data_IF_625153116718
#
_entry.id   IF_625153116718
#
_cell.length_a   1.000
_cell.length_b   1.000
_cell.length_c   1.000
_cell.angle_alpha   90.00
_cell.angle_beta   90.00
_cell.angle_gamma   90.00
#
_symmetry.space_group_name_H-M   'P 1'
#
loop_
_entity.id
_entity.type
_entity.pdbx_description
1 polymer ?
#
# COMPACT_ATOMS: atom_id res chain seq x y z
N UNK A 1 9.48 34.55 5.98
CA UNK A 1 8.84 33.05 5.74
C UNK A 1 9.53 32.66 4.69
N UNK A 2 11.01 32.13 4.43
CA UNK A 2 11.71 31.87 3.35
C UNK A 2 11.54 30.20 3.52
N UNK A 3 10.71 30.22 1.63
CA UNK A 3 10.74 28.93 1.19
C UNK A 3 12.26 28.43 0.97
N UNK A 4 12.29 26.78 1.53
CA UNK A 4 13.85 26.10 1.66
C UNK A 4 13.40 25.61 0.12
N UNK A 5 14.13 25.82 -0.66
CA UNK A 5 14.70 25.27 -2.30
C UNK A 5 14.66 23.27 -2.23
N UNK A 6 13.98 23.00 -2.19
CA UNK A 6 14.31 21.61 -2.20
C UNK A 6 15.86 20.77 -3.06
N UNK A 7 16.39 20.46 -2.31
CA UNK A 7 17.64 19.38 -2.64
C UNK A 7 16.96 18.70 -3.46
N UNK A 8 17.20 18.50 -4.49
CA UNK A 8 16.84 17.08 -5.60
C UNK A 8 16.55 15.54 -4.82
N UNK A 9 15.49 14.89 -4.88
CA UNK A 9 15.26 13.91 -4.63
C UNK A 9 16.78 12.91 -4.76
N UNK A 10 17.63 12.10 -4.01
CA UNK A 10 18.75 11.39 -4.81
C UNK A 10 18.17 10.04 -5.64
N UNK A 11 16.98 9.88 -5.13
CA UNK A 11 16.43 8.24 -5.70
C UNK A 11 15.43 9.04 -7.53
N UNK A 12 15.30 10.21 -7.92
CA UNK A 12 15.33 10.72 -9.10
C UNK A 12 16.29 10.40 -9.82
N UNK A 13 17.82 10.45 -9.45
CA UNK A 13 18.96 10.15 -9.92
C UNK A 13 19.08 8.97 -9.91
N UNK A 14 18.38 8.43 -9.25
CA UNK A 14 18.87 6.43 -8.88
C UNK A 14 17.72 5.84 -10.26
N UNK A 15 15.98 5.95 -10.21
CA UNK A 15 15.19 5.91 -10.77
C UNK A 15 15.79 5.78 -12.84
N UNK A 16 16.56 7.43 -12.31
CA UNK A 16 16.78 7.56 -14.16
C UNK A 16 18.17 6.21 -14.46
N UNK A 17 18.83 6.05 -13.76
CA UNK A 17 19.95 4.72 -13.88
C UNK A 17 19.31 3.29 -13.79
N UNK A 18 18.04 3.19 -12.78
CA UNK A 18 17.07 1.69 -13.28
C UNK A 18 16.71 1.81 -14.95
N UNK A 19 16.06 3.02 -14.63
CA UNK A 19 15.45 3.08 -16.05
C UNK A 19 16.80 2.78 -17.54
N UNK A 20 17.55 3.48 -17.30
CA UNK A 20 18.28 3.90 -18.30
C UNK A 20 19.14 2.19 -19.16
N UNK A 21 18.76 1.04 -18.27
CA UNK A 21 18.85 -0.31 -18.33
C UNK A 21 18.57 -1.01 -19.11
N UNK A 22 17.16 -0.91 -19.41
CA UNK A 22 16.39 -1.53 -19.97
C UNK A 22 15.01 -0.61 -20.93
N UNK A 23 15.94 -0.40 -21.90
CA UNK A 23 15.28 0.74 -23.18
C UNK A 23 14.03 0.70 -23.30
N UNK A 24 12.85 1.70 -23.15
CA UNK A 24 12.05 1.72 -23.68
C UNK A 24 12.20 1.84 -25.03
N UNK A 25 11.91 0.91 -26.44
CA UNK A 25 12.19 1.20 -27.40
C UNK A 25 10.93 1.59 -28.08
N UNK A 26 11.22 2.98 -28.41
CA UNK A 26 10.73 3.84 -28.89
C UNK A 26 10.51 3.57 -30.42
N UNK A 27 9.85 2.74 -31.06
CA UNK A 27 9.20 2.05 -32.16
C UNK A 27 8.04 2.55 -32.95
N UNK A 28 8.01 3.75 -34.07
CA UNK A 28 7.41 4.34 -34.82
C UNK A 28 6.06 3.36 -34.73
N UNK A 29 4.94 3.73 -34.66
CA UNK A 29 3.59 2.71 -34.99
C UNK A 29 2.98 1.75 -33.77
N UNK A 30 2.97 2.76 -32.69
CA UNK A 30 2.02 2.04 -31.58
C UNK A 30 3.04 1.81 -30.13
N UNK A 31 1.89 2.64 -29.21
CA UNK A 31 2.75 2.37 -27.49
C UNK A 31 2.48 0.93 -26.99
N UNK A 32 3.52 -0.21 -27.33
CA UNK A 32 3.79 -0.82 -26.54
C UNK A 32 3.63 -0.69 -25.31
N UNK A 33 2.25 -1.46 -24.82
CA UNK A 33 2.32 -1.05 -23.21
C UNK A 33 3.03 -2.45 -22.44
N UNK A 34 4.10 -2.30 -21.78
CA UNK A 34 4.67 -3.23 -21.55
C UNK A 34 4.27 -4.17 -20.67
N UNK A 35 4.56 -5.62 -20.77
CA UNK A 35 4.37 -6.38 -19.84
C UNK A 35 3.74 -5.93 -18.18
N UNK A 36 2.86 -6.46 -17.65
CA UNK A 36 2.17 -6.51 -17.12
C UNK A 36 3.25 -7.17 -15.35
N UNK A 37 3.99 -8.02 -15.70
CA UNK A 37 5.02 -8.73 -15.33
C UNK A 37 6.24 -8.09 -14.99
N UNK A 38 6.72 -6.98 -15.99
CA UNK A 38 8.17 -6.48 -16.04
C UNK A 38 7.26 -5.47 -15.25
N UNK A 39 6.00 -4.92 -14.84
CA UNK A 39 6.04 -3.56 -14.45
C UNK A 39 6.37 -3.90 -12.86
N UNK A 40 5.62 -4.79 -12.70
CA UNK A 40 5.50 -5.66 -11.28
C UNK A 40 6.68 -5.84 -10.69
N UNK A 41 7.40 -6.36 -11.58
CA UNK A 41 9.28 -6.38 -11.18
C UNK A 41 9.83 -5.58 -10.45
N UNK A 42 9.62 -4.52 -11.48
CA UNK A 42 10.47 -3.21 -11.41
C UNK A 42 9.57 -2.40 -10.24
N UNK A 43 7.90 -2.54 -9.81
CA UNK A 43 7.38 -2.09 -8.95
C UNK A 43 8.52 -2.64 -7.35
N UNK A 44 8.02 -3.89 -7.45
CA UNK A 44 8.87 -5.00 -6.54
C UNK A 44 10.15 -4.36 -6.49
N UNK A 45 10.61 -3.91 -7.39
CA UNK A 45 12.81 -4.01 -6.83
C UNK A 45 12.45 -2.62 -6.22
N UNK A 46 11.90 -1.62 -6.68
CA UNK A 46 12.16 -0.34 -6.32
C UNK A 46 11.08 -0.12 -4.86
N UNK A 47 10.16 -0.52 -4.45
CA UNK A 47 9.47 -0.67 -2.69
C UNK A 47 10.75 -1.35 -2.10
N UNK A 48 11.46 -2.53 -2.51
CA UNK A 48 12.29 -2.88 -1.78
C UNK A 48 13.37 -1.89 -1.51
N UNK A 49 14.13 -1.28 -2.39
CA UNK A 49 14.73 -0.20 -2.16
C UNK A 49 14.20 1.07 -0.99
N UNK A 50 13.03 1.35 -1.31
CA UNK A 50 12.49 2.14 -0.41
C UNK A 50 12.19 1.81 0.63
N UNK A 51 12.70 0.44 0.78
CA UNK A 51 12.80 -0.16 2.63
C UNK A 51 11.09 -0.72 2.57
N UNK A 52 10.52 -1.15 1.90
CA UNK A 52 9.49 -1.85 2.09
C UNK A 52 9.79 -3.41 2.39
N UNK A 53 9.20 -4.05 3.23
CA UNK A 53 9.65 -5.69 3.66
C UNK A 53 8.85 -5.92 2.58
N UNK A 54 7.94 -5.85 2.31
CA UNK A 54 7.07 -6.74 1.61
C UNK A 54 6.18 -5.72 0.03
N UNK A 55 5.95 -6.49 -1.01
CA UNK A 55 5.06 -5.63 -1.83
C UNK A 55 4.19 -6.54 -2.82
N UNK A 56 2.85 -6.45 -2.63
CA UNK A 56 1.69 -7.45 -3.35
C UNK A 56 0.99 -7.03 -4.04
N UNK A 57 0.31 -7.71 -4.97
CA UNK A 57 -0.42 -7.05 -6.21
C UNK A 57 -2.03 -7.84 -5.88
N UNK A 58 -3.26 -6.99 -5.58
CA UNK A 58 -4.23 -8.00 -5.58
C UNK A 58 -5.47 -7.18 -6.67
N UNK A 59 -6.24 -8.35 -7.26
CA UNK A 59 -7.00 -7.70 -8.14
C UNK A 59 -7.96 -6.67 -7.54
N UNK A 60 -8.12 -5.42 -7.92
CA UNK A 60 -8.85 -4.79 -7.67
C UNK A 60 -10.77 -5.27 -7.75
N UNK A 61 -11.39 -5.54 -6.87
CA UNK A 61 -12.58 -5.70 -6.54
C UNK A 61 -13.61 -5.33 -5.45
N UNK A 62 -14.43 -5.51 -5.33
CA UNK A 62 -15.13 -5.26 -3.97
C UNK A 62 -14.75 -6.23 -3.04
N UNK A 63 -14.51 -5.43 -1.85
CA UNK A 63 -14.35 -6.39 -0.49
C UNK A 63 -14.83 -7.44 -0.18
N UNK A 64 -14.69 -8.26 0.41
CA UNK A 64 -15.59 -9.68 0.72
C UNK A 64 -16.30 -9.55 2.22
N UNK A 65 -15.47 -8.21 2.69
CA UNK A 65 -16.03 -8.08 3.76
C UNK A 65 -17.48 -6.84 3.91
N UNK A 66 -17.31 -6.21 3.25
CA UNK A 66 -18.56 -5.05 2.41
C UNK A 66 -19.48 -4.97 3.35
N UNK A 67 -20.46 -5.88 3.14
CA UNK A 67 -21.67 -6.51 3.57
C UNK A 67 -21.30 -6.29 5.62
N UNK A 68 -20.41 -6.61 5.65
CA UNK A 68 -20.29 -6.60 7.18
C UNK A 68 -19.94 -5.30 7.59
N UNK A 69 -19.29 -4.80 6.75
CA UNK A 69 -19.13 -3.12 7.11
C UNK A 69 -20.33 -2.12 7.37
N UNK A 70 -21.15 -2.82 6.58
CA UNK A 70 -22.44 -1.99 5.95
C UNK A 70 -24.04 -2.26 7.52
N UNK A 71 -23.38 -3.76 7.60
CA UNK A 71 -24.24 -3.86 9.04
C UNK A 71 -23.63 -3.41 10.01
N UNK A 72 -22.37 -3.19 10.27
CA UNK A 72 -21.36 -2.71 11.58
C UNK A 72 -22.06 -1.21 11.31
N UNK A 73 -22.08 -0.45 10.44
CA UNK A 73 -22.65 0.66 10.33
C UNK A 73 -24.23 1.15 10.84
N UNK A 74 -24.61 0.26 9.95
CA UNK A 74 -26.35 0.22 10.01
C UNK A 74 -26.67 -0.04 11.70
N UNK A 75 -25.93 -0.73 12.43
CA UNK A 75 -26.12 -0.92 13.82
C UNK A 75 -25.30 0.09 14.69
N UNK A 76 -24.97 1.60 14.12
CA UNK A 76 -24.24 2.33 14.91
C UNK A 76 -23.01 2.09 15.24
N UNK A 77 -22.33 1.16 15.47
CA UNK A 77 -21.01 0.36 16.00
C UNK A 77 -20.37 1.32 15.91
N UNK A 78 -20.17 2.53 15.30
CA UNK A 78 -18.89 3.18 14.25
C UNK A 78 -18.44 4.10 15.67
N UNK A 79 -20.11 4.68 16.94
CA UNK A 79 -19.92 5.14 17.44
C UNK A 79 -19.90 6.81 17.07
N UNK A 80 -18.73 7.79 17.69
CA UNK A 80 -18.90 8.69 16.92
C UNK A 80 -17.90 8.96 15.70
N UNK A 81 -17.54 7.88 15.29
CA UNK A 81 -16.16 7.90 13.63
C UNK A 81 -17.30 8.00 12.91
N UNK A 82 -17.74 9.15 12.88
CA UNK A 82 -18.68 9.78 11.51
C UNK A 82 -18.30 9.62 10.01
N UNK A 83 -16.69 9.85 10.14
CA UNK A 83 -15.90 9.71 9.09
C UNK A 83 -16.14 8.26 8.03
N UNK A 84 -16.31 7.28 8.73
CA UNK A 84 -16.57 5.68 8.47
C UNK A 84 -17.88 5.56 7.85
N UNK A 85 -19.43 6.51 8.19
CA UNK A 85 -20.36 6.04 7.27
C UNK A 85 -20.34 7.58 5.98
N UNK A 86 -19.82 7.93 5.92
CA UNK A 86 -19.56 9.34 5.11
C UNK A 86 -19.84 8.95 3.67
N UNK A 87 -18.76 7.50 3.18
CA UNK A 87 -18.89 6.82 2.17
C UNK A 87 -18.53 5.48 2.09
N UNK A 88 -19.24 4.73 3.00
CA UNK A 88 -19.17 3.50 2.89
C UNK A 88 -19.14 2.38 1.84
N UNK A 89 -19.17 2.92 0.43
CA UNK A 89 -19.17 2.29 -0.58
C UNK A 89 -17.62 2.04 -1.70
N UNK A 90 -17.11 3.51 -1.01
CA UNK A 90 -15.82 3.58 -1.40
C UNK A 90 -14.63 3.19 -0.68
N UNK A 91 -15.42 2.77 0.30
CA UNK A 91 -14.35 1.83 1.55
C UNK A 91 -14.56 -0.02 0.62
N UNK A 92 -15.66 -0.42 0.40
CA UNK A 92 -16.26 -1.78 -0.08
C UNK A 92 -15.65 -1.77 -1.59
N UNK A 93 -15.05 -0.88 -2.49
CA UNK A 93 -14.70 -1.44 -3.34
C UNK A 93 -13.85 -0.02 -4.02
N UNK A 94 -12.75 -0.09 -4.57
CA UNK A 94 -11.32 0.48 -5.02
C UNK A 94 -11.64 1.18 -6.00
N UNK A 95 -13.15 0.92 -7.24
CA UNK A 95 -12.99 1.38 -8.37
C UNK A 95 -14.06 2.73 -8.01
N UNK A 96 -14.56 2.48 -6.92
CA UNK A 96 -15.73 3.59 -6.38
C UNK A 96 -14.63 5.35 -6.06
N UNK A 97 -13.28 5.03 -5.67
CA UNK A 97 -12.29 5.60 -5.27
C UNK A 97 -11.39 5.88 -6.27
N UNK A 98 -11.16 5.30 -7.09
CA UNK A 98 -9.98 5.39 -8.62
C UNK A 98 -11.19 4.64 -9.95
N UNK A 99 -11.81 5.40 -10.74
CA UNK A 99 -12.39 5.10 -11.29
C UNK A 99 -11.76 4.51 -12.73
N UNK A 100 -11.97 2.82 -13.02
CA UNK A 100 -11.43 2.16 -13.81
C UNK A 100 -9.65 1.55 -13.00
N UNK A 101 -9.85 1.45 -11.38
CA UNK A 101 -9.09 0.67 -11.01
C UNK A 101 -8.94 -0.93 -11.29
N UNK A 102 -7.72 -1.52 -11.53
CA UNK A 102 -7.72 -2.60 -11.67
C UNK A 102 -6.62 -3.47 -11.23
N UNK A 103 -5.76 -2.88 -10.56
CA UNK A 103 -4.91 -3.24 -9.41
C UNK A 103 -4.58 -2.44 -8.02
N UNK A 104 -4.67 -3.19 -7.05
CA UNK A 104 -4.84 -2.67 -5.17
C UNK A 104 -3.19 -3.17 -5.00
N UNK A 105 -2.07 -2.30 -5.20
CA UNK A 105 -0.21 -2.87 -4.91
C UNK A 105 -0.78 -2.46 -2.97
N UNK A 106 -0.56 -3.75 -2.39
CA UNK A 106 -0.58 -3.82 -0.91
C UNK A 106 1.64 -3.92 -0.82
N UNK A 107 1.94 -3.00 -0.20
CA UNK A 107 2.67 -2.39 0.96
C UNK A 107 3.03 -3.07 2.20
N UNK A 108 3.87 -3.18 2.85
CA UNK A 108 4.54 -3.59 4.03
C UNK A 108 5.50 -3.01 4.52
N UNK A 109 5.22 -2.53 5.76
CA UNK A 109 6.83 -1.28 6.14
C UNK A 109 6.97 -1.86 7.43
N UNK A 110 7.79 -2.49 7.61
CA UNK A 110 8.03 -3.29 9.24
C UNK A 110 8.60 -2.18 10.38
N UNK A 111 7.83 -1.80 11.33
CA UNK A 111 8.36 -1.22 12.56
C UNK A 111 8.99 -2.10 13.74
N UNK A 112 10.02 -2.25 13.42
CA UNK A 112 10.75 -2.93 14.64
C UNK A 112 11.88 -1.49 15.47
N UNK A 113 11.62 -1.53 17.06
CA UNK A 113 12.22 -0.48 17.47
C UNK A 113 13.10 -1.56 18.86
N UNK A 114 14.17 -1.65 18.79
CA UNK A 114 14.68 -1.97 19.98
C UNK A 114 14.39 -1.09 21.37
N UNK A 115 13.53 -0.31 21.39
CA UNK A 115 12.93 0.62 22.70
C UNK A 115 13.03 -0.41 23.48
N UNK A 116 14.26 0.01 24.44
CA UNK A 116 14.95 -0.22 25.71
C UNK A 116 13.32 0.63 26.53
N UNK A 117 12.46 -0.28 27.12
CA UNK A 117 11.46 0.31 28.23
C UNK A 117 12.21 0.63 29.48
N UNK A 118 12.37 1.78 30.14
CA UNK A 118 12.58 2.40 31.53
C UNK A 118 12.11 1.80 32.28
N UNK A 119 12.69 1.14 33.38
CA UNK A 119 11.64 0.62 34.12
C UNK A 119 10.63 1.75 34.69
N UNK A 120 9.84 1.52 35.35
CA UNK A 120 8.58 2.24 35.84
C UNK A 120 7.72 3.02 35.36
N UNK A 121 7.80 3.17 33.67
CA UNK A 121 7.06 3.58 32.82
C UNK A 121 6.01 3.16 32.05
N UNK A 122 5.14 3.98 31.70
CA UNK A 122 4.07 3.49 31.03
C UNK A 122 4.31 2.84 29.85
N UNK A 123 3.52 2.30 29.19
CA UNK A 123 4.13 1.08 27.78
C UNK A 123 3.19 2.18 26.54
N UNK A 124 4.29 2.63 25.95
CA UNK A 124 3.84 3.12 24.55
C UNK A 124 3.82 2.15 23.56
N UNK A 125 2.57 1.75 22.17
CA UNK A 125 3.09 0.91 21.35
C UNK A 125 3.93 1.15 20.61
N UNK A 126 4.76 -0.06 20.19
CA UNK A 126 6.06 0.62 19.50
C UNK A 126 5.54 1.39 18.06
N UNK A 127 5.01 1.13 17.25
CA UNK A 127 4.22 1.51 16.10
C UNK A 127 4.54 3.28 16.51
N UNK A 128 3.70 3.99 17.68
CA UNK A 128 4.01 5.26 17.89
C UNK A 128 5.20 5.57 18.46
N UNK A 129 6.28 4.82 18.57
CA UNK A 129 7.76 5.44 18.36
C UNK A 129 8.47 6.01 17.35
N UNK A 130 9.03 7.43 17.57
CA UNK A 130 9.78 7.90 16.70
C UNK A 130 8.94 9.11 15.91
N UNK A 131 9.17 9.12 14.03
CA UNK A 131 8.23 9.83 13.72
C UNK A 131 6.85 9.83 13.26
N UNK A 132 6.53 10.42 12.72
CA UNK A 132 5.29 9.75 12.31
C UNK A 132 5.55 9.31 10.84
N UNK A 133 4.75 7.97 10.81
CA UNK A 133 4.98 7.30 9.65
C UNK A 133 4.04 7.43 8.75
N UNK A 134 3.27 7.99 9.01
CA UNK A 134 2.26 8.52 7.57
C UNK A 134 2.94 9.71 6.40
N UNK A 135 3.66 10.44 7.28
CA UNK A 135 3.96 11.57 6.42
C UNK A 135 5.74 10.59 5.58
N UNK A 136 6.30 9.53 5.94
CA UNK A 136 7.35 8.62 5.85
C UNK A 136 6.77 8.05 4.37
N UNK A 137 5.56 7.19 4.68
CA UNK A 137 4.93 6.45 3.89
C UNK A 137 4.33 7.21 2.66
N UNK A 138 3.68 8.28 2.66
CA UNK A 138 3.11 8.82 1.76
C UNK A 138 4.54 9.54 0.31
N UNK A 139 5.64 10.08 1.30
CA UNK A 139 6.61 10.16 0.24
C UNK A 139 7.40 8.91 -0.74
N UNK A 140 7.43 7.97 0.06
CA UNK A 140 7.92 6.42 -0.78
C UNK A 140 6.89 6.51 -1.44
N UNK A 141 4.94 6.57 -1.22
CA UNK A 141 3.95 6.07 -1.86
C UNK A 141 3.94 7.23 -3.48
N UNK A 142 4.38 8.16 -3.27
CA UNK A 142 4.67 9.51 -4.40
C UNK A 142 5.80 8.99 -5.31
N UNK A 143 6.86 8.27 -4.69
CA UNK A 143 7.67 8.28 -5.54
C UNK A 143 7.74 6.45 -6.99
N UNK A 144 6.62 5.57 -5.96
CA UNK A 144 6.14 4.86 -6.59
C UNK A 144 4.99 5.08 -7.44
N UNK A 145 4.09 6.51 -6.95
CA UNK A 145 3.18 6.95 -8.11
C UNK A 145 3.93 7.44 -9.76
N UNK A 146 5.14 8.02 -8.79
CA UNK A 146 5.37 8.14 -10.27
C UNK A 146 6.17 7.18 -10.91
N UNK A 147 7.27 6.25 -10.40
CA UNK A 147 7.25 5.13 -10.91
C UNK A 147 6.46 4.52 -11.98
N UNK A 148 5.09 4.54 -11.37
CA UNK A 148 4.16 3.81 -12.50
C UNK A 148 3.61 4.63 -13.41
N UNK A 149 3.75 6.05 -12.95
CA UNK A 149 3.41 7.13 -14.36
C UNK A 149 3.95 6.92 -15.73
N UNK A 150 5.02 6.66 -15.54
CA UNK A 150 5.53 6.33 -16.66
C UNK A 150 5.05 5.28 -17.29
N UNK A 151 4.25 4.10 -17.23
CA UNK A 151 3.86 3.19 -17.93
C UNK A 151 2.42 3.54 -18.30
N UNK A 152 2.14 5.05 -17.59
CA UNK A 152 0.41 5.25 -17.91
C UNK A 152 -0.31 5.32 -16.58
N UNK A 153 -1.86 5.50 -17.08
CA UNK A 153 -2.72 5.32 -15.72
C UNK A 153 -2.87 6.28 -14.57
N UNK A 154 -3.45 6.23 -14.22
CA UNK A 154 -3.57 6.56 -12.86
C UNK A 154 -3.45 6.14 -11.25
N UNK A 155 -2.83 6.65 -10.40
CA UNK A 155 -2.73 6.11 -9.23
C UNK A 155 -3.25 6.57 -8.12
N UNK A 156 -3.77 6.60 -6.84
CA UNK A 156 -3.85 6.76 -5.72
C UNK A 156 -3.36 5.75 -4.61
N UNK A 157 -2.54 6.65 -3.73
CA UNK A 157 -1.75 6.19 -2.55
C UNK A 157 -2.65 6.65 -1.38
N UNK A 158 -2.81 5.61 -0.50
CA UNK A 158 -3.13 5.64 1.14
C UNK A 158 -2.28 4.86 1.98
N UNK A 159 -2.06 5.73 3.42
CA UNK A 159 -1.53 5.21 4.25
C UNK A 159 -2.59 5.42 5.54
N UNK A 160 -3.33 4.01 6.17
CA UNK A 160 -4.74 4.17 7.10
C UNK A 160 -5.84 5.37 6.51
N UNK A 161 -5.64 6.64 6.26
CA UNK A 161 -6.31 7.83 6.22
C UNK A 161 -7.63 7.62 4.59
N UNK A 162 -7.13 6.51 4.06
CA UNK A 162 -7.99 6.49 3.03
C UNK A 162 -9.34 5.46 3.33
N UNK A 163 -10.12 5.74 2.27
CA UNK A 163 -10.88 4.65 2.20
C UNK A 163 -11.38 3.54 1.56
N UNK A 164 -10.22 2.74 2.09
CA UNK A 164 -10.16 1.45 1.50
C UNK A 164 -10.23 0.46 2.46
N UNK A 165 -10.73 -0.79 2.22
CA UNK A 165 -10.32 -1.82 3.13
C UNK A 165 -8.97 -2.58 2.78
N UNK A 166 -7.73 -2.06 3.31
CA UNK A 166 -6.45 -1.88 3.06
C UNK A 166 -6.46 -3.93 3.24
N UNK A 167 -6.76 -4.36 4.74
CA UNK A 167 -6.66 -5.48 5.05
C UNK A 167 -6.81 -6.56 4.46
N UNK A 168 -8.12 -6.35 3.57
CA UNK A 168 -8.88 -7.33 2.77
C UNK A 168 -8.04 -7.53 1.73
N UNK A 169 -7.57 -6.44 0.72
CA UNK A 169 -6.72 -6.67 -0.64
C UNK A 169 -4.94 -7.48 0.09
N UNK A 170 -4.72 -6.60 1.30
CA UNK A 170 -3.37 -7.05 1.92
C UNK A 170 -3.57 -9.16 2.09
N UNK A 171 -4.77 -9.89 2.45
CA UNK A 171 -5.00 -11.02 2.69
C UNK A 171 -5.28 -11.71 1.18
N UNK A 172 -5.81 -11.01 0.21
CA UNK A 172 -6.06 -11.37 -1.36
C UNK A 172 -4.95 -11.44 -1.57
N UNK A 173 -4.04 -10.10 -1.35
CA UNK A 173 -2.44 -10.59 -2.23
C UNK A 173 -1.45 -11.37 -1.90
N UNK A 174 -1.97 -11.93 -0.49
CA UNK A 174 -0.96 -13.25 -0.04
C UNK A 174 0.26 -12.14 0.84
N UNK A 175 -0.18 -10.77 1.11
CA UNK A 175 1.02 -10.08 2.09
C UNK A 175 1.19 -10.36 3.48
N UNK A 176 0.03 -11.56 3.83
CA UNK A 176 0.10 -12.29 5.05
C UNK A 176 -1.60 -12.81 4.86
N UNK A 177 -2.02 -13.81 6.08
CA UNK A 177 -3.50 -13.51 6.76
C UNK A 177 -3.81 -13.19 7.94
N UNK A 178 -5.12 -12.81 7.66
CA UNK A 178 -5.61 -12.32 9.30
C UNK A 178 -6.06 -12.90 10.37
N UNK A 179 -4.80 -12.96 11.18
CA UNK A 179 -5.01 -13.34 12.53
C UNK A 179 -6.14 -13.13 12.97
N UNK A 180 -6.17 -13.95 14.37
CA UNK A 180 -7.37 -13.89 15.36
C UNK A 180 -7.94 -12.67 15.87
N UNK A 181 -6.53 -11.88 15.97
CA UNK A 181 -6.54 -10.17 16.38
C UNK A 181 -7.02 -9.15 15.50
N UNK A 182 -7.52 -9.73 14.25
CA UNK A 182 -7.87 -8.66 12.88
C UNK A 182 -6.76 -8.23 12.53
N UNK A 183 -5.53 -8.17 12.73
CA UNK A 183 -4.10 -7.47 12.48
C UNK A 183 -3.60 -8.59 11.11
N UNK A 184 -3.26 -8.56 10.08
CA UNK A 184 -2.45 -8.93 8.87
C UNK A 184 -1.24 -9.85 9.39
N UNK A 185 -0.91 -11.25 9.27
CA UNK A 185 0.13 -11.90 10.07
C UNK A 185 1.04 -12.07 8.93
N UNK A 186 2.54 -12.26 8.91
CA UNK A 186 3.21 -13.11 8.05
C UNK A 186 3.93 -13.66 8.43
N UNK A 187 3.91 -15.04 7.81
CA UNK A 187 5.10 -16.15 8.66
C UNK A 187 6.42 -15.56 9.48
N UNK A 188 6.82 -14.82 8.24
CA UNK A 188 8.56 -14.19 9.26
C UNK A 188 7.87 -13.03 9.60
N UNK A 189 8.31 -12.34 10.09
CA UNK A 189 8.31 -10.57 10.66
C UNK A 189 6.89 -10.34 11.42
N UNK A 190 5.69 -11.38 11.74
CA UNK A 190 4.51 -11.42 12.49
C UNK A 190 3.75 -10.28 11.94
N UNK A 191 3.19 -9.14 12.84
CA UNK A 191 2.04 -8.19 12.58
C UNK A 191 2.73 -7.12 12.66
N UNK A 192 3.61 -6.75 13.28
CA UNK A 192 4.75 -5.53 13.12
C UNK A 192 5.56 -5.06 12.12
N UNK A 193 4.22 -4.70 11.52
CA UNK A 193 4.17 -3.90 10.37
C UNK A 193 2.69 -2.73 9.67
N UNK A 194 2.91 -1.88 9.17
CA UNK A 194 2.85 -0.98 8.65
C UNK A 194 1.93 -1.37 7.49
N UNK A 195 0.22 -1.37 6.79
CA UNK A 195 0.08 -1.48 5.48
C UNK A 195 -0.12 -0.10 4.53
N UNK A 196 0.56 -0.35 3.51
CA UNK A 196 0.00 1.31 2.85
C UNK A 196 -0.24 0.26 1.25
N UNK A 197 -1.12 1.36 0.96
CA UNK A 197 -1.94 0.72 -0.52
C UNK A 197 -2.06 1.70 -1.42
N UNK A 198 -1.87 1.55 -2.64
CA UNK A 198 -1.67 1.70 -3.75
C UNK A 198 -2.36 1.40 -4.70
N UNK A 199 -3.78 2.09 -5.28
CA UNK A 199 -4.55 2.23 -6.23
C UNK A 199 -4.07 2.61 -7.65
N UNK A 200 -3.83 1.43 -8.85
CA UNK A 200 -4.06 1.87 -9.97
C UNK A 200 -4.92 1.42 -11.29
N UNK A 201 -4.95 1.97 -12.17
CA UNK A 201 -5.75 1.76 -13.28
C UNK A 201 -4.76 0.43 -14.38
N UNK A 202 -3.82 0.67 -14.33
CA UNK A 202 -3.04 -0.27 -14.63
C UNK A 202 -3.27 -2.18 -14.22
N UNK A 203 -3.31 -2.63 -15.03
CA UNK A 203 -3.57 -4.29 -15.00
C UNK A 203 -2.20 -4.68 -14.70
N UNK A 204 -1.93 -5.30 -13.32
CA UNK A 204 -0.78 -5.75 -13.11
C UNK A 204 -1.58 -7.47 -12.63
N UNK A 205 0.23 -8.31 -13.08
CA UNK A 205 -0.23 -9.76 -12.79
C UNK A 205 -0.85 -9.76 -11.14
N UNK A 206 -1.82 -10.27 -10.29
CA UNK A 206 -2.05 -10.68 -9.23
C UNK A 206 -1.46 -11.49 -8.40
N UNK A 207 -0.78 -11.56 -7.03
CA UNK A 207 -0.39 -12.32 -6.61
C UNK A 207 -1.86 -13.54 -5.42
N UNK A 208 -1.50 -14.61 -5.06
CA UNK A 208 -2.45 -15.42 -4.31
C UNK A 208 -2.04 -15.18 -2.93
N UNK A 209 -3.52 -15.34 -2.49
CA UNK A 209 -3.41 -15.44 -0.80
C UNK A 209 -2.58 -16.60 -0.21
N UNK A 210 -2.25 -16.37 0.73
CA UNK A 210 -1.26 -17.26 1.83
C UNK A 210 -2.54 -18.17 2.57
N UNK A 211 -1.93 -19.52 2.66
CA UNK A 211 -2.43 -20.19 4.10
C UNK A 211 -2.84 -19.91 4.97
N UNK A 212 -3.63 -19.41 6.06
CA UNK A 212 -3.58 -19.36 7.32
C UNK A 212 -3.33 -20.05 8.64
N UNK A 213 -2.23 -19.63 9.02
CA UNK A 213 -0.86 -20.06 10.18
C UNK A 213 -1.27 -20.08 11.30
N UNK A 214 -2.58 -19.38 11.93
CA UNK A 214 -2.82 -19.65 13.24
C UNK A 214 -3.65 -21.24 13.42
N UNK A 215 -3.17 -21.50 14.05
CA UNK A 215 -3.21 -22.93 14.95
C UNK A 215 -4.25 -22.87 15.25
#
# INVERSE_FOLDING_TARGET
MKRRQGAGNPISTGLKKILGGRGALVHDAGVLTPDPAVIKDSLCAVSRQLGFSGCRVARAGRSPHAEKLFQWLERGWHAGMEWMARSPERRADPAEVLSGCRSVICLSYDYDSPAMRPEGEGSICLYAHGRDYHGILEEKLADLQELLSIYGGEQKGYVDAGPVMERDHAEACGLGWRGRSGLIVRRKGGSRFFIATLLTTLELEPDTPVSHGCG
#
